data_IF_043197615766
#
_entry.id   IF_043197615766
#
_cell.length_a   1.000
_cell.length_b   1.000
_cell.length_c   1.000
_cell.angle_alpha   90.00
_cell.angle_beta   90.00
_cell.angle_gamma   90.00
#
_symmetry.space_group_name_H-M   'P 1'
#
loop_
_entity.id
_entity.type
_entity.pdbx_description
1 polymer ?
#
# COMPACT_ATOMS: atom_id res chain seq x y z
N UNK A 1 -6.06 -63.17 37.85
CA UNK A 1 -4.52 -62.18 37.61
C UNK A 1 -5.21 -62.01 36.30
N UNK A 2 -5.84 -61.02 35.71
CA UNK A 2 -5.83 -60.60 34.52
C UNK A 2 -5.23 -59.30 34.31
N UNK A 3 -4.50 -59.05 33.49
CA UNK A 3 -3.48 -57.76 33.29
C UNK A 3 -3.76 -57.28 31.84
N UNK A 4 -4.46 -56.10 31.65
CA UNK A 4 -5.22 -55.30 30.84
C UNK A 4 -4.20 -54.60 30.18
N UNK A 5 -3.81 -54.41 29.21
CA UNK A 5 -2.66 -53.89 28.37
C UNK A 5 -3.56 -52.62 27.94
N UNK A 6 -3.36 -51.45 28.53
CA UNK A 6 -3.51 -50.47 27.81
C UNK A 6 -2.88 -49.99 26.86
N UNK A 7 -3.07 -49.99 25.44
CA UNK A 7 -2.77 -49.51 23.99
C UNK A 7 -3.22 -47.98 24.08
N UNK A 8 -2.08 -46.65 24.35
CA UNK A 8 -1.89 -45.94 24.11
C UNK A 8 -1.92 -44.94 22.85
N UNK A 9 -2.96 -44.93 21.90
CA UNK A 9 -2.79 -44.61 20.33
C UNK A 9 -2.74 -42.89 20.58
N UNK A 10 -0.99 -42.60 20.18
CA UNK A 10 -0.33 -41.06 19.98
C UNK A 10 -0.70 -41.12 18.46
N UNK A 11 -1.54 -40.39 18.07
CA UNK A 11 -2.18 -39.59 17.11
C UNK A 11 -1.45 -38.41 16.52
N UNK A 12 -0.54 -38.77 15.81
CA UNK A 12 0.18 -37.59 15.29
C UNK A 12 -0.59 -36.51 14.54
N UNK A 13 -1.26 -35.43 14.77
CA UNK A 13 -2.02 -34.85 13.79
C UNK A 13 -0.92 -33.75 12.98
N UNK A 14 -0.34 -34.29 12.09
CA UNK A 14 0.51 -33.50 11.21
C UNK A 14 -0.74 -32.40 10.43
N UNK A 15 -0.56 -31.41 11.19
CA UNK A 15 -0.71 -29.82 10.45
C UNK A 15 0.42 -29.76 9.80
N UNK A 16 -0.19 -30.29 8.50
CA UNK A 16 0.28 -29.60 7.30
C UNK A 16 0.21 -27.94 7.06
N UNK A 17 1.52 -27.24 7.08
CA UNK A 17 1.25 -25.91 6.78
C UNK A 17 1.11 -25.90 5.71
N UNK A 18 0.00 -25.65 4.81
CA UNK A 18 -0.86 -25.21 3.38
C UNK A 18 -0.31 -23.65 3.39
N UNK A 19 1.04 -23.31 2.74
CA UNK A 19 1.23 -21.74 1.92
C UNK A 19 -0.49 -22.36 1.21
N UNK A 20 -1.02 -21.29 1.58
CA UNK A 20 -2.01 -20.61 0.59
C UNK A 20 -0.67 -19.83 -0.47
N UNK A 21 -0.66 -20.43 -1.03
CA UNK A 21 0.05 -18.86 -1.95
C UNK A 21 -1.55 -18.17 -2.86
N UNK A 22 -1.56 -16.91 -2.26
CA UNK A 22 -2.64 -16.39 -3.22
C UNK A 22 -2.66 -16.01 -4.49
N UNK A 23 -3.55 -17.01 -5.20
CA UNK A 23 -3.82 -17.03 -6.84
C UNK A 23 -3.74 -15.22 -7.26
N UNK A 24 -3.30 -15.09 -8.13
CA UNK A 24 -3.22 -13.81 -8.92
C UNK A 24 -4.87 -13.75 -9.61
N UNK A 25 -5.71 -12.79 -9.28
CA UNK A 25 -6.91 -12.80 -9.67
C UNK A 25 -7.31 -12.95 -11.09
N UNK A 26 -8.01 -13.89 -12.01
CA UNK A 26 -8.22 -13.55 -13.02
C UNK A 26 -8.55 -12.37 -13.86
N UNK A 27 -8.80 -11.39 -13.37
CA UNK A 27 -9.00 -10.18 -13.81
C UNK A 27 -7.76 -9.89 -14.24
N UNK A 28 -6.37 -9.54 -13.63
CA UNK A 28 -5.00 -9.75 -14.18
C UNK A 28 -4.35 -10.73 -14.92
N UNK A 29 -5.17 -11.68 -15.51
CA UNK A 29 -4.53 -12.77 -17.02
C UNK A 29 -3.49 -11.91 -17.88
N UNK A 30 -3.79 -10.64 -18.37
CA UNK A 30 -3.31 -9.99 -19.43
C UNK A 30 -1.77 -9.34 -18.80
N UNK A 31 -1.72 -9.59 -18.05
CA UNK A 31 -0.65 -8.35 -17.18
C UNK A 31 0.53 -9.33 -16.72
N UNK A 32 1.69 -9.24 -17.66
CA UNK A 32 2.81 -9.80 -16.74
C UNK A 32 3.19 -9.02 -15.75
N UNK A 33 3.55 -9.80 -14.42
CA UNK A 33 4.15 -9.35 -13.50
C UNK A 33 5.35 -9.85 -13.58
N UNK A 34 5.91 -10.23 -14.22
CA UNK A 34 7.82 -10.52 -14.29
C UNK A 34 8.46 -9.19 -15.02
N UNK A 35 7.29 -7.84 -15.42
CA UNK A 35 8.07 -6.72 -15.16
C UNK A 35 7.91 -5.72 -14.19
N UNK A 36 8.05 -5.15 -14.46
CA UNK A 36 8.57 -3.85 -13.40
C UNK A 36 8.86 -1.92 -13.88
N UNK A 37 8.09 -1.06 -13.18
CA UNK A 37 8.44 0.42 -13.59
C UNK A 37 7.26 0.66 -14.39
N UNK A 38 7.71 1.12 -15.42
CA UNK A 38 6.90 1.87 -16.49
C UNK A 38 6.35 0.88 -17.40
N UNK A 39 6.84 -0.17 -17.47
CA UNK A 39 6.30 -1.45 -18.38
C UNK A 39 5.27 -1.89 -17.60
N UNK A 40 4.86 -2.71 -16.13
CA UNK A 40 4.08 -2.86 -15.60
C UNK A 40 3.03 -1.55 -15.72
N UNK A 41 3.60 -0.55 -15.26
CA UNK A 41 2.63 0.86 -15.33
C UNK A 41 1.59 1.07 -16.65
N UNK A 42 1.92 0.73 -17.80
CA UNK A 42 1.55 0.86 -18.89
C UNK A 42 0.50 -0.66 -19.31
N UNK A 43 1.11 -2.01 -18.71
CA UNK A 43 0.12 -3.01 -18.72
C UNK A 43 -1.04 -2.92 -17.75
N UNK A 44 -0.68 -1.95 -16.52
CA UNK A 44 -1.67 -2.24 -15.29
C UNK A 44 -2.98 -1.13 -16.34
N UNK A 45 -2.21 0.16 -16.40
CA UNK A 45 -3.47 1.54 -16.77
C UNK A 45 -3.90 0.36 -18.35
N UNK A 46 -3.31 -0.04 -19.39
CA UNK A 46 -4.04 -0.79 -20.28
C UNK A 46 -5.44 -1.52 -19.99
N UNK A 47 -4.90 -2.14 -19.21
CA UNK A 47 -6.03 -3.31 -18.35
C UNK A 47 -7.18 -2.46 -17.55
N UNK A 48 -7.00 -1.31 -17.12
CA UNK A 48 -7.95 -0.41 -16.24
C UNK A 48 -8.49 0.05 -16.70
N UNK A 49 -7.84 0.85 -18.05
CA UNK A 49 -8.50 1.72 -19.14
C UNK A 49 -9.77 0.39 -20.74
N UNK A 50 -9.33 -0.48 -20.63
CA UNK A 50 -9.92 -1.52 -21.36
C UNK A 50 -11.59 -2.50 -20.55
N UNK A 51 -11.34 -2.40 -19.23
CA UNK A 51 -11.95 -2.84 -18.84
C UNK A 51 -13.44 -2.17 -17.84
N UNK A 52 -12.33 -0.81 -17.79
CA UNK A 52 -14.09 0.47 -17.49
C UNK A 52 -14.93 0.39 -18.81
N UNK A 53 -15.86 -0.59 -18.54
CA UNK A 53 -17.37 -0.80 -19.72
C UNK A 53 -18.42 0.34 -19.27
N UNK A 54 -18.23 0.74 -18.28
CA UNK A 54 -19.66 1.43 -18.13
C UNK A 54 -19.45 2.54 -17.39
N UNK A 55 -19.13 3.40 -18.01
CA UNK A 55 -19.40 5.29 -17.06
C UNK A 55 -20.34 5.51 -16.48
N UNK A 56 -19.97 5.92 -14.89
CA UNK A 56 -21.18 6.26 -14.08
C UNK A 56 -21.38 7.58 -14.21
N UNK A 57 -22.77 8.14 -14.77
CA UNK A 57 -22.86 9.86 -14.81
C UNK A 57 -23.03 10.29 -13.08
N UNK A 58 -22.42 11.28 -12.80
CA UNK A 58 -22.45 12.14 -11.82
C UNK A 58 -23.70 12.43 -11.06
N UNK A 59 -24.93 12.69 -11.56
CA UNK A 59 -26.34 12.90 -10.78
C UNK A 59 -26.94 12.13 -12.31
N UNK A 60 -28.15 11.06 -11.98
CA UNK A 60 -29.18 11.08 -13.00
C UNK A 60 -30.06 10.43 -12.32
N UNK A 61 -31.20 10.28 -12.96
CA UNK A 61 -32.87 9.24 -13.03
C UNK A 61 -32.89 8.06 -13.42
N UNK A 62 -31.57 7.54 -13.30
CA UNK A 62 -30.91 5.94 -13.28
C UNK A 62 -29.84 5.76 -12.82
N UNK A 63 -29.05 4.63 -12.28
CA UNK A 63 -28.09 4.44 -11.64
C UNK A 63 -26.74 6.05 -11.66
N UNK A 64 -26.22 6.16 -10.60
CA UNK A 64 -25.32 7.29 -10.62
C UNK A 64 -24.72 7.00 -9.57
N UNK A 65 -23.69 8.34 -9.33
CA UNK A 65 -22.66 8.45 -8.06
C UNK A 65 -22.77 7.72 -6.93
N UNK A 66 -23.84 8.38 -6.85
CA UNK A 66 -24.57 8.09 -5.24
C UNK A 66 -25.27 7.15 -5.23
N UNK A 67 -25.78 6.25 -6.21
CA UNK A 67 -26.53 4.83 -5.52
C UNK A 67 -25.31 4.14 -5.46
N UNK A 68 -23.99 4.48 -6.33
CA UNK A 68 -22.92 3.58 -6.23
C UNK A 68 -22.23 3.43 -5.03
N UNK A 69 -21.89 5.00 -4.47
CA UNK A 69 -21.46 5.21 -3.01
C UNK A 69 -22.08 4.37 -2.09
N UNK A 70 -23.59 4.38 -1.97
CA UNK A 70 -24.49 4.04 -1.23
C UNK A 70 -23.88 2.45 -0.81
N UNK A 71 -23.58 1.98 -1.19
CA UNK A 71 -23.02 0.59 -1.66
C UNK A 71 -21.67 -0.03 -1.27
N UNK A 72 -20.99 1.16 -1.90
CA UNK A 72 -19.51 0.99 -2.27
C UNK A 72 -18.52 1.60 -0.39
N UNK A 73 -19.68 2.72 -0.13
CA UNK A 73 -19.10 3.04 1.02
C UNK A 73 -20.52 2.92 2.61
N UNK A 74 -21.29 1.79 2.17
CA UNK A 74 -21.76 1.39 3.28
C UNK A 74 -20.66 0.80 4.57
N UNK A 75 -21.14 1.29 5.80
CA UNK A 75 -21.05 0.52 6.90
C UNK A 75 -21.31 -0.71 7.31
N UNK A 76 -20.78 -1.85 7.12
CA UNK A 76 -21.36 -3.19 7.50
C UNK A 76 -21.54 -3.57 8.94
N UNK A 77 -21.04 -2.74 9.57
CA UNK A 77 -21.41 -2.91 10.98
C UNK A 77 -22.93 -1.67 11.63
N UNK A 78 -22.96 -1.14 10.79
CA UNK A 78 -24.22 -0.25 10.93
C UNK A 78 -25.05 0.16 9.84
N UNK A 79 -26.07 -0.44 10.04
CA UNK A 79 -26.82 -1.00 9.16
C UNK A 79 -27.21 0.65 8.81
N UNK A 80 -27.42 0.82 7.47
CA UNK A 80 -27.95 2.26 6.24
C UNK A 80 -26.76 3.45 6.77
N UNK A 81 -25.67 3.54 7.23
CA UNK A 81 -24.74 4.10 7.27
C UNK A 81 -23.62 4.01 6.74
N UNK A 82 -23.35 5.67 5.80
CA UNK A 82 -21.98 5.09 4.86
C UNK A 82 -20.82 5.56 5.93
N UNK A 83 -19.80 5.08 5.70
CA UNK A 83 -18.37 5.19 6.33
C UNK A 83 -17.96 6.96 5.46
N UNK A 84 -17.49 7.87 6.81
CA UNK A 84 -17.16 9.16 6.11
C UNK A 84 -15.53 9.38 6.15
N UNK A 85 -15.15 9.79 4.96
CA UNK A 85 -13.66 9.44 4.46
C UNK A 85 -13.08 10.96 5.62
N UNK A 86 -11.98 10.52 5.73
CA UNK A 86 -11.69 11.22 7.24
C UNK A 86 -12.10 11.38 8.26
N UNK A 87 -13.71 10.94 8.97
CA UNK A 87 -14.01 11.18 10.27
C UNK A 87 -13.29 10.33 10.99
N UNK A 88 -13.65 10.02 12.31
CA UNK A 88 -12.62 9.60 12.80
C UNK A 88 -13.55 9.38 14.81
N UNK A 89 -14.60 10.12 14.57
CA UNK A 89 -15.26 10.55 16.12
C UNK A 89 -16.93 10.52 16.26
N UNK A 90 -17.55 9.21 16.65
CA UNK A 90 -18.60 9.27 16.79
C UNK A 90 -19.41 9.69 17.52
N UNK A 91 -18.76 10.08 18.73
CA UNK A 91 -18.71 10.31 20.28
C UNK A 91 -19.03 11.33 21.23
N UNK A 92 -18.54 12.34 20.42
CA UNK A 92 -18.81 13.84 20.79
C UNK A 92 -20.02 14.60 20.33
N UNK A 93 -20.22 15.59 20.10
CA UNK A 93 -21.34 16.46 19.86
C UNK A 93 -20.48 17.29 18.16
N UNK A 94 -19.77 16.80 18.07
CA UNK A 94 -19.00 17.76 17.13
C UNK A 94 -19.06 16.87 15.59
N UNK A 95 -20.06 17.48 14.71
CA UNK A 95 -20.34 16.58 13.77
C UNK A 95 -19.96 16.69 12.32
N UNK A 96 -18.53 17.57 12.11
CA UNK A 96 -17.58 17.38 11.00
C UNK A 96 -16.65 16.33 11.02
N UNK A 97 -16.31 15.95 12.27
CA UNK A 97 -15.45 14.35 12.42
C UNK A 97 -16.14 13.51 12.42
N UNK A 98 -17.28 13.02 12.84
CA UNK A 98 -17.70 11.94 12.35
C UNK A 98 -17.59 10.94 11.86
N UNK A 99 -17.68 9.84 12.55
CA UNK A 99 -17.03 8.82 11.92
C UNK A 99 -18.11 7.91 10.46
N UNK A 100 -19.16 8.11 11.01
CA UNK A 100 -20.12 7.56 10.32
C UNK A 100 -21.62 8.19 10.15
N UNK A 101 -22.29 8.15 9.11
CA UNK A 101 -23.65 9.11 8.64
C UNK A 101 -24.62 8.26 8.43
N UNK A 102 -26.15 8.25 8.28
CA UNK A 102 -27.19 8.03 7.79
C UNK A 102 -27.36 7.74 6.13
N UNK A 103 -27.09 7.35 5.09
CA UNK A 103 -27.36 7.43 3.89
C UNK A 103 -28.31 8.42 3.51
N UNK A 104 -29.47 8.39 3.92
CA UNK A 104 -30.61 8.99 4.33
C UNK A 104 -30.30 10.76 4.37
N UNK A 105 -29.03 11.17 4.90
CA UNK A 105 -28.52 12.49 5.12
C UNK A 105 -27.33 12.47 4.12
N UNK A 106 -27.64 12.10 3.07
CA UNK A 106 -27.46 12.96 1.72
C UNK A 106 -27.32 13.94 1.38
N UNK A 107 -26.35 14.93 0.85
CA UNK A 107 -27.02 16.28 1.18
C UNK A 107 -27.52 16.95 -0.14
N UNK A 108 -28.68 17.91 0.26
CA UNK A 108 -29.68 18.46 -0.90
C UNK A 108 -29.46 19.60 -1.06
N UNK A 109 -28.61 20.30 -0.30
CA UNK A 109 -28.70 21.73 -0.32
C UNK A 109 -27.99 22.11 1.06
N UNK A 110 -28.40 21.53 2.07
CA UNK A 110 -27.72 21.75 3.50
C UNK A 110 -25.56 20.65 3.16
N UNK A 111 -25.21 21.70 4.48
CA UNK A 111 -23.49 20.94 4.66
C UNK A 111 -23.58 20.35 6.26
N UNK A 112 -24.36 21.22 7.17
CA UNK A 112 -24.40 20.86 8.61
C UNK A 112 -24.79 19.42 8.65
N UNK A 113 -24.05 18.26 9.27
CA UNK A 113 -25.22 17.04 9.69
C UNK A 113 -25.72 16.27 8.15
N UNK A 114 -24.63 16.90 7.04
CA UNK A 114 -24.66 15.78 5.73
C UNK A 114 -23.65 15.54 5.47
N UNK A 115 -23.46 14.41 4.55
CA UNK A 115 -22.66 14.21 3.77
C UNK A 115 -22.59 14.21 2.31
N UNK A 116 -21.66 14.50 1.53
CA UNK A 116 -21.60 14.52 0.28
C UNK A 116 -20.60 13.93 -0.42
N UNK A 117 -19.95 13.79 -1.76
CA UNK A 117 -19.40 13.18 -2.88
C UNK A 117 -17.59 13.73 -2.85
N UNK A 118 -16.78 13.55 -2.19
CA UNK A 118 -15.59 13.83 -1.97
C UNK A 118 -15.07 13.49 -2.87
N UNK A 119 -14.09 14.48 -4.13
CA UNK A 119 -12.81 13.66 -4.74
C UNK A 119 -11.99 14.04 -4.71
N UNK A 120 -11.24 12.74 -4.21
CA UNK A 120 -10.05 12.59 -3.57
C UNK A 120 -9.04 13.28 -4.03
N UNK A 121 -8.86 13.11 -5.36
CA UNK A 121 -8.14 13.48 -6.82
C UNK A 121 -8.98 15.04 -6.59
N UNK A 122 -8.81 15.89 -6.24
CA UNK A 122 -9.24 17.18 -6.37
C UNK A 122 -9.61 17.93 -7.99
N UNK A 123 -10.72 18.01 -7.80
CA UNK A 123 -11.15 18.52 -9.91
C UNK A 123 -10.68 19.42 -10.02
N UNK A 124 -9.87 20.54 -9.50
CA UNK A 124 -9.37 21.70 -9.18
C UNK A 124 -7.68 21.47 -9.56
N UNK A 125 -7.28 20.30 -9.03
CA UNK A 125 -6.06 19.82 -9.14
C UNK A 125 -5.14 19.34 -10.43
N UNK A 126 -6.40 18.69 -11.24
CA UNK A 126 -6.55 17.88 -12.00
C UNK A 126 -5.53 18.75 -13.10
N UNK A 127 -5.27 18.92 -14.69
CA UNK A 127 -4.94 19.15 -15.83
C UNK A 127 -5.33 17.94 -17.20
N UNK A 128 -6.80 18.85 -17.61
CA UNK A 128 -7.45 19.51 -17.48
C UNK A 128 -8.25 19.32 -16.41
N UNK A 129 -9.10 20.32 -15.03
CA UNK A 129 -10.05 19.81 -14.18
C UNK A 129 -10.64 19.06 -14.76
N UNK A 130 -11.00 17.91 -13.76
CA UNK A 130 -12.20 16.95 -13.84
C UNK A 130 -13.60 17.94 -14.09
N UNK A 131 -14.37 17.37 -14.82
CA UNK A 131 -15.81 17.61 -14.78
C UNK A 131 -16.67 16.66 -14.28
N UNK A 132 -18.17 16.99 -13.70
CA UNK A 132 -18.99 16.22 -13.89
C UNK A 132 -20.21 16.46 -14.89
N UNK A 133 -19.91 17.46 -15.93
CA UNK A 133 -21.49 17.71 -16.46
C UNK A 133 -21.33 16.37 -17.86
N UNK A 134 -20.27 15.34 -17.43
CA UNK A 134 -20.62 14.32 -18.53
C UNK A 134 -19.45 12.99 -17.53
N UNK A 135 -20.15 11.74 -17.88
CA UNK A 135 -19.78 10.89 -17.36
C UNK A 135 -18.46 10.40 -18.10
N UNK A 136 -17.34 10.64 -16.72
CA UNK A 136 -15.85 10.48 -17.32
C UNK A 136 -15.07 10.65 -16.35
N UNK A 137 -13.61 11.12 -16.41
CA UNK A 137 -12.47 11.04 -14.93
C UNK A 137 -13.30 11.52 -13.66
N UNK A 138 -14.23 12.71 -13.60
CA UNK A 138 -15.04 13.48 -13.31
C UNK A 138 -15.85 12.29 -12.11
N UNK A 139 -16.18 11.91 -12.74
CA UNK A 139 -17.36 10.41 -11.98
C UNK A 139 -16.98 9.35 -11.70
N UNK A 140 -15.81 8.80 -11.98
CA UNK A 140 -14.92 7.76 -11.53
C UNK A 140 -15.34 7.37 -10.16
N UNK A 141 -15.92 6.21 -9.81
CA UNK A 141 -16.47 6.16 -8.42
C UNK A 141 -15.33 5.48 -7.50
N UNK A 142 -14.04 5.39 -8.28
CA UNK A 142 -13.05 4.74 -7.28
C UNK A 142 -11.94 6.10 -7.00
N UNK A 143 -11.85 7.34 -7.38
CA UNK A 143 -12.14 8.78 -6.91
C UNK A 143 -13.11 9.15 -5.95
N UNK A 144 -14.12 9.00 -6.16
CA UNK A 144 -15.98 9.33 -5.01
C UNK A 144 -15.70 8.51 -4.09
N UNK A 145 -15.68 9.26 -2.75
CA UNK A 145 -15.65 9.06 -1.34
C UNK A 145 -17.28 9.93 -0.62
N UNK A 146 -17.80 8.84 0.09
CA UNK A 146 -18.69 9.39 1.07
C UNK A 146 -17.79 10.50 2.30
N UNK A 147 -17.99 11.93 2.47
CA UNK A 147 -17.49 12.36 3.60
C UNK A 147 -18.24 13.35 4.13
N UNK A 148 -18.09 14.03 5.10
CA UNK A 148 -18.91 15.50 5.31
C UNK A 148 -18.71 16.15 4.90
N UNK A 149 -19.65 16.81 4.89
CA UNK A 149 -19.93 18.08 3.87
C UNK A 149 -18.73 19.03 4.38
N UNK A 150 -18.99 19.51 5.81
CA UNK A 150 -18.11 20.31 5.81
C UNK A 150 -16.39 20.20 5.74
N UNK A 151 -16.31 18.78 6.70
CA UNK A 151 -14.71 18.59 6.34
C UNK A 151 -14.48 18.01 5.08
N UNK A 152 -15.15 18.11 3.89
CA UNK A 152 -14.85 18.25 2.87
C UNK A 152 -14.43 19.34 1.86
N UNK A 153 -15.70 20.54 2.42
CA UNK A 153 -15.25 21.71 2.44
C UNK A 153 -13.61 22.43 3.32
N UNK A 154 -13.24 21.53 4.24
CA UNK A 154 -12.24 22.23 4.55
C UNK A 154 -10.80 21.68 3.80
N UNK A 155 -11.55 20.44 3.54
CA UNK A 155 -9.96 19.86 2.69
C UNK A 155 -10.02 20.29 1.51
N UNK A 156 -11.30 21.07 0.98
CA UNK A 156 -11.32 21.53 -0.32
C UNK A 156 -10.11 21.13 -1.53
N UNK A 157 -9.43 21.76 -1.89
CA UNK A 157 -8.11 21.35 -3.07
C UNK A 157 -6.90 21.61 -2.49
N UNK A 158 -6.41 21.59 -0.87
CA UNK A 158 -5.68 21.34 -0.25
C UNK A 158 -4.42 20.08 -1.10
N UNK A 159 -3.57 20.43 -0.86
CA UNK A 159 -2.56 19.20 -1.16
C UNK A 159 -2.02 18.05 0.07
N UNK A 160 -2.01 17.31 -0.59
CA UNK A 160 -1.79 16.01 0.77
C UNK A 160 -0.43 16.25 1.35
N UNK A 161 -0.15 16.41 2.78
CA UNK A 161 1.29 16.01 3.44
C UNK A 161 0.78 15.53 4.27
N UNK A 162 2.25 14.94 5.04
CA UNK A 162 2.60 13.96 6.17
C UNK A 162 2.22 14.69 7.40
N UNK A 163 1.29 13.99 8.07
CA UNK A 163 1.19 14.18 9.64
C UNK A 163 0.76 12.55 10.19
N UNK A 164 0.26 13.23 12.00
CA UNK A 164 0.26 11.66 12.62
C UNK A 164 -1.50 12.07 12.99
N UNK A 165 -1.93 10.74 13.10
CA UNK A 165 -3.55 11.03 14.23
C UNK A 165 -4.42 11.26 13.04
N UNK A 166 -5.93 12.20 13.78
CA UNK A 166 -6.84 12.28 13.08
C UNK A 166 -6.43 13.20 11.66
N UNK A 167 -7.28 13.37 10.64
CA UNK A 167 -6.82 14.38 9.40
C UNK A 167 -7.37 15.76 10.11
N UNK A 168 -6.46 16.51 9.55
CA UNK A 168 -6.08 18.13 10.33
C UNK A 168 -5.93 18.83 8.58
N UNK A 169 -6.03 20.52 8.64
CA UNK A 169 -4.78 20.69 8.07
C UNK A 169 -3.62 21.25 8.61
N UNK A 170 -2.17 20.70 8.08
CA UNK A 170 -1.06 20.55 8.19
C UNK A 170 -0.37 22.14 7.89
N UNK A 171 0.16 22.94 8.28
CA UNK A 171 0.63 24.25 8.12
C UNK A 171 2.27 23.91 8.63
N UNK A 172 2.93 24.09 7.38
CA UNK A 172 4.79 23.56 7.46
C UNK A 172 5.13 25.42 7.23
N UNK A 173 5.90 25.62 7.54
CA UNK A 173 6.75 26.69 8.01
C UNK A 173 7.57 26.69 6.83
N UNK A 174 7.49 28.25 6.09
CA UNK A 174 8.12 28.49 4.85
C UNK A 174 7.54 27.61 3.92
N UNK A 175 7.08 26.87 3.79
CA UNK A 175 6.56 25.97 2.46
C UNK A 175 5.22 26.97 1.75
N UNK A 176 5.66 27.00 0.42
CA UNK A 176 4.61 27.80 -0.69
C UNK A 176 2.97 27.34 -0.81
N UNK A 177 3.30 26.08 -0.55
CA UNK A 177 1.69 25.79 -0.98
C UNK A 177 1.46 25.36 0.40
N UNK A 178 1.86 25.10 1.33
CA UNK A 178 1.61 24.75 2.77
C UNK A 178 1.21 25.64 3.97
N UNK A 179 1.95 26.82 3.41
CA UNK A 179 1.92 28.20 4.23
C UNK A 179 0.80 29.17 4.19
N UNK A 180 0.83 29.13 2.62
CA UNK A 180 0.54 30.74 2.12
C UNK A 180 -0.40 30.38 0.52
N UNK A 181 -0.72 28.90 -0.10
CA UNK A 181 -1.70 28.54 -0.76
C UNK A 181 -1.71 29.56 -1.67
N UNK A 182 -0.78 29.06 -2.84
CA UNK A 182 -0.57 29.89 -4.49
C UNK A 182 -1.63 29.94 -5.50
N UNK A 183 -2.05 30.64 -5.75
CA UNK A 183 -3.14 31.37 -6.71
C UNK A 183 -4.28 31.03 -5.95
N UNK A 184 -4.87 31.69 -5.03
CA UNK A 184 -6.22 31.29 -4.81
C UNK A 184 -6.70 29.96 -3.88
N UNK A 185 -5.85 28.72 -4.25
CA UNK A 185 -5.77 27.73 -3.54
C UNK A 185 -5.67 28.10 -1.79
N UNK A 186 -6.60 27.57 -1.16
CA UNK A 186 -6.62 27.39 0.87
C UNK A 186 -5.44 27.02 1.14
N UNK A 187 -4.89 28.33 2.25
CA UNK A 187 -3.75 27.62 3.21
C UNK A 187 -3.71 27.28 3.63
N UNK A 188 -2.56 25.72 3.90
CA UNK A 188 -2.53 24.88 4.55
C UNK A 188 -2.61 23.71 3.67
N UNK A 189 -1.89 22.59 4.14
CA UNK A 189 -1.87 21.05 3.26
C UNK A 189 -2.93 20.58 4.09
N UNK A 190 -3.01 19.09 3.69
CA UNK A 190 -4.48 18.11 4.35
C UNK A 190 -3.80 16.87 4.63
N UNK A 191 -3.93 16.89 6.08
CA UNK A 191 -3.52 15.03 6.29
C UNK A 191 -4.62 14.15 6.00
N UNK A 192 -4.93 13.17 5.77
CA UNK A 192 -6.12 12.59 5.54
C UNK A 192 -6.16 11.78 7.23
N UNK A 193 -5.39 11.70 7.84
CA UNK A 193 -5.73 10.39 9.29
C UNK A 193 -5.06 9.16 8.90
N UNK A 194 -4.41 9.09 10.12
CA UNK A 194 -3.66 7.58 10.03
C UNK A 194 -4.48 6.67 9.67
N UNK A 195 -5.77 6.12 9.65
CA UNK A 195 -6.96 5.62 8.74
C UNK A 195 -7.24 5.64 7.25
N UNK A 196 -6.96 6.72 6.66
CA UNK A 196 -6.98 6.98 5.64
C UNK A 196 -5.93 7.30 4.47
N UNK A 197 -5.12 7.42 5.04
CA UNK A 197 -3.69 7.72 4.34
C UNK A 197 -3.55 6.46 3.31
N UNK A 198 -3.38 5.65 3.70
CA UNK A 198 -3.06 4.35 2.51
C UNK A 198 -4.44 4.01 1.15
N UNK A 199 -5.67 4.65 1.86
CA UNK A 199 -6.96 4.78 0.85
C UNK A 199 -6.76 6.17 0.19
N UNK A 200 -6.50 6.94 0.30
CA UNK A 200 -5.97 8.35 -0.53
C UNK A 200 -4.56 7.69 -1.21
N UNK A 201 -3.79 7.02 -0.79
CA UNK A 201 -2.34 7.02 -1.93
C UNK A 201 -2.94 6.21 -2.80
N UNK A 202 -3.75 5.19 -2.92
CA UNK A 202 -4.08 3.82 -3.49
C UNK A 202 -5.03 4.92 -4.37
N UNK A 203 -5.51 5.47 -3.76
CA UNK A 203 -6.93 6.23 -5.32
C UNK A 203 -5.65 7.65 -5.50
N UNK A 204 -5.17 8.00 -5.32
CA UNK A 204 -4.00 9.07 -5.93
C UNK A 204 -3.42 7.86 -7.50
N UNK A 205 -2.90 7.05 -6.80
CA UNK A 205 -2.26 5.70 -7.63
C UNK A 205 -3.17 5.65 -8.89
N UNK A 206 -3.85 4.57 -8.44
CA UNK A 206 -5.37 4.53 -10.00
C UNK A 206 -5.71 5.24 -10.47
N UNK A 207 -5.86 6.91 -10.27
CA UNK A 207 -6.00 7.66 -10.61
C UNK A 207 -5.08 8.24 -12.31
N UNK A 208 -3.72 8.25 -11.62
CA UNK A 208 -2.70 8.29 -12.47
C UNK A 208 -2.51 7.14 -13.53
N UNK A 209 -3.02 6.06 -13.30
CA UNK A 209 -2.70 5.18 -14.12
C UNK A 209 -4.01 5.04 -14.74
N UNK A 210 -5.19 5.35 -14.85
CA UNK A 210 -6.21 5.67 -15.41
C UNK A 210 -6.40 6.62 -15.89
N UNK A 211 -5.81 8.09 -15.56
CA UNK A 211 -5.89 9.20 -16.13
C UNK A 211 -4.79 9.95 -16.45
N UNK A 212 -3.18 9.09 -16.99
CA UNK A 212 -2.02 9.84 -16.64
C UNK A 212 -1.67 10.89 -17.03
N UNK A 213 -2.06 11.28 -17.90
CA UNK A 213 -1.81 12.91 -18.28
C UNK A 213 -2.71 14.04 -17.77
N UNK A 214 -3.97 13.56 -17.19
CA UNK A 214 -4.42 14.52 -16.45
C UNK A 214 -4.65 14.54 -15.19
N UNK A 215 -4.02 13.49 -14.17
CA UNK A 215 -4.23 13.24 -12.68
C UNK A 215 -2.62 12.73 -12.13
N UNK A 216 -1.80 13.48 -12.57
CA UNK A 216 -0.51 13.58 -11.82
C UNK A 216 -0.38 13.59 -10.58
N UNK A 217 0.03 13.01 -9.97
CA UNK A 217 0.12 12.86 -8.52
C UNK A 217 1.42 13.82 -7.82
N UNK A 218 1.97 14.60 -8.55
CA UNK A 218 2.63 15.67 -7.95
C UNK A 218 1.58 17.06 -7.93
N UNK A 219 0.67 16.92 -8.52
CA UNK A 219 -0.21 18.09 -8.91
C UNK A 219 -1.23 18.37 -7.28
N UNK A 220 -1.12 16.78 -6.58
CA UNK A 220 -1.89 16.94 -5.49
C UNK A 220 -1.17 16.62 -4.07
N UNK A 221 0.54 16.02 -4.24
CA UNK A 221 0.92 15.67 -3.18
C UNK A 221 2.08 16.50 -3.22
N UNK A 222 2.95 16.94 -1.82
CA UNK A 222 4.01 17.57 -1.82
C UNK A 222 4.98 16.29 -1.25
N UNK A 223 6.29 16.65 -1.55
CA UNK A 223 7.67 16.32 -0.78
C UNK A 223 8.12 15.95 -1.83
N UNK A 224 9.20 15.11 -1.49
CA UNK A 224 10.31 14.48 -2.25
C UNK A 224 9.74 12.95 -3.67
N UNK A 225 10.41 13.03 -4.36
CA UNK A 225 9.68 11.68 -5.57
C UNK A 225 10.63 11.17 -5.62
N UNK A 226 11.45 11.25 -5.07
CA UNK A 226 13.62 9.97 -5.00
C UNK A 226 13.11 8.98 -5.25
N UNK A 227 11.85 8.53 -5.04
CA UNK A 227 11.95 6.58 -4.91
C UNK A 227 11.07 6.42 -6.56
N UNK A 228 10.78 7.03 -7.42
CA UNK A 228 10.31 6.77 -8.70
C UNK A 228 11.19 7.79 -9.51
N UNK A 229 11.75 6.75 -9.92
CA UNK A 229 12.75 6.27 -11.39
C UNK A 229 12.54 7.83 -12.14
N UNK A 230 10.85 8.23 -12.98
CA UNK A 230 10.90 9.17 -13.49
C UNK A 230 10.12 10.55 -12.76
N UNK A 231 10.86 10.36 -11.20
CA UNK A 231 10.35 11.24 -9.99
C UNK A 231 8.64 12.00 -10.31
N UNK A 232 7.61 11.03 -10.71
CA UNK A 232 6.15 11.51 -10.88
C UNK A 232 5.50 10.91 -9.89
N UNK A 233 6.09 10.35 -8.63
CA UNK A 233 5.05 9.74 -7.68
C UNK A 233 5.85 10.52 -6.33
N UNK A 234 5.07 10.95 -5.64
CA UNK A 234 5.36 11.78 -4.18
C UNK A 234 5.95 10.39 -3.46
N UNK A 235 6.57 10.45 -2.62
CA UNK A 235 7.13 9.51 -1.91
C UNK A 235 6.35 9.47 -0.47
N UNK A 236 5.43 10.52 -0.36
CA UNK A 236 4.28 10.21 0.69
C UNK A 236 3.65 8.93 0.37
N UNK A 237 2.85 9.39 -0.61
CA UNK A 237 2.02 8.19 -1.21
C UNK A 237 2.43 6.39 -1.12
N UNK A 238 3.63 6.46 -2.02
CA UNK A 238 4.34 5.06 -1.79
C UNK A 238 4.60 4.50 0.04
N UNK A 239 4.77 5.82 0.88
CA UNK A 239 5.22 5.24 2.26
C UNK A 239 3.85 5.38 3.10
N UNK A 240 2.61 5.78 2.93
CA UNK A 240 1.11 5.80 3.17
C UNK A 240 0.82 4.75 2.91
N UNK A 241 1.14 3.90 1.53
CA UNK A 241 0.46 2.77 0.69
C UNK A 241 1.47 1.54 2.07
N UNK A 242 2.31 1.50 2.62
CA UNK A 242 3.14 0.31 3.23
C UNK A 242 2.47 0.54 4.45
N UNK A 243 2.13 1.96 5.21
CA UNK A 243 1.94 2.31 6.59
C UNK A 243 0.71 1.69 7.07
N UNK A 244 -0.49 2.09 5.81
CA UNK A 244 -1.61 1.82 6.14
C UNK A 244 -2.70 1.06 5.10
N UNK A 245 -2.21 -0.41 5.62
CA UNK A 245 -2.27 -1.68 4.75
C UNK A 245 -4.07 -2.13 4.59
N UNK A 246 -4.00 -2.24 3.26
CA UNK A 246 -5.73 -2.37 2.96
C UNK A 246 -6.14 -2.82 3.51
N UNK A 247 -7.63 -2.23 3.75
CA UNK A 247 -9.09 -3.02 4.96
C UNK A 247 -9.66 -3.68 4.25
N UNK A 248 -10.58 -4.39 5.10
CA UNK A 248 -11.78 -5.31 4.34
C UNK A 248 -12.66 -4.18 3.69
N UNK A 249 -12.99 -3.48 4.31
CA UNK A 249 -14.12 -2.09 3.71
C UNK A 249 -13.18 -1.49 2.32
N UNK A 250 -11.71 -1.59 2.29
CA UNK A 250 -11.40 -1.08 0.60
C UNK A 250 -11.29 -1.78 -0.15
N UNK A 251 -11.43 -3.56 0.06
CA UNK A 251 -11.73 -4.76 -0.69
C UNK A 251 -13.24 -4.33 -1.12
N UNK A 252 -14.10 -4.49 -0.08
CA UNK A 252 -15.61 -4.80 -0.41
C UNK A 252 -16.01 -3.58 -1.18
N UNK A 253 -15.32 -2.43 -0.79
CA UNK A 253 -15.98 -1.45 -2.09
C UNK A 253 -15.21 -1.41 -3.34
N UNK A 254 -13.83 -2.29 -3.64
CA UNK A 254 -13.35 -2.40 -5.04
C UNK A 254 -14.39 -3.52 -5.33
N UNK A 255 -14.91 -4.30 -5.00
CA UNK A 255 -15.47 -5.08 -5.50
C UNK A 255 -16.99 -4.63 -5.85
N UNK A 256 -17.43 -4.04 -5.27
CA UNK A 256 -18.39 -3.23 -5.39
C UNK A 256 -18.46 -2.22 -6.39
N UNK A 257 -17.76 -1.64 -6.67
CA UNK A 257 -17.41 -0.10 -8.14
C UNK A 257 -17.00 -1.24 -9.15
N UNK A 258 -16.18 -2.94 -8.94
CA UNK A 258 -16.13 -3.61 -9.99
C UNK A 258 -17.44 -3.69 -10.91
N UNK A 259 -18.33 -4.11 -10.21
CA UNK A 259 -19.80 -4.71 -10.56
C UNK A 259 -20.38 -3.90 -10.99
N UNK A 260 -20.05 -2.33 -10.80
CA UNK A 260 -20.70 -1.22 -11.56
C UNK A 260 -19.69 -0.70 -12.85
N UNK A 261 -18.96 -0.29 -12.64
CA UNK A 261 -17.75 -0.14 -13.35
C UNK A 261 -17.36 -1.07 -14.52
N UNK A 262 -16.85 -2.33 -13.90
CA UNK A 262 -16.26 -3.26 -14.61
C UNK A 262 -14.44 -3.23 -14.85
N UNK A 263 -14.26 -1.99 -14.00
CA UNK A 263 -12.51 -2.02 -13.71
C UNK A 263 -12.07 -1.74 -12.36
N UNK A 264 -11.25 -2.49 -11.69
CA UNK A 264 -10.80 -2.70 -10.05
C UNK A 264 -9.34 -1.64 -10.04
N UNK A 265 -9.31 -0.87 -8.70
CA UNK A 265 -8.17 -0.61 -7.85
C UNK A 265 -6.63 -1.53 -8.27
N UNK A 266 -6.09 -1.62 -8.76
CA UNK A 266 -5.05 -2.76 -8.47
C UNK A 266 -4.29 -2.49 -7.23
N UNK A 267 -4.09 -0.99 -7.08
CA UNK A 267 -3.19 -1.11 -5.45
C UNK A 267 -4.14 -1.34 -4.29
N UNK A 268 -5.49 -1.84 -4.14
CA UNK A 268 -6.40 -2.30 -3.62
C UNK A 268 -5.84 -3.67 -3.74
N UNK A 269 -6.47 -4.47 -4.94
CA UNK A 269 -5.92 -6.20 -5.05
C UNK A 269 -4.66 -6.61 -4.84
N UNK A 270 -3.53 -5.67 -4.86
CA UNK A 270 -1.88 -6.09 -4.32
C UNK A 270 -1.20 -4.82 -4.34
N UNK A 271 -1.10 -4.49 -2.89
CA UNK A 271 -0.58 -2.92 -3.02
C UNK A 271 0.98 -2.85 -3.19
N UNK A 272 1.74 -4.40 -3.31
CA UNK A 272 2.94 -4.12 -3.72
C UNK A 272 3.40 -3.67 -5.19
N UNK A 273 2.33 -3.64 -5.60
CA UNK A 273 2.17 -3.06 -7.50
C UNK A 273 3.23 -2.29 -7.31
N UNK A 274 2.51 -1.19 -6.32
CA UNK A 274 3.27 0.31 -6.32
C UNK A 274 4.79 0.22 -5.91
N UNK A 275 5.13 -0.56 -5.16
CA UNK A 275 6.62 -0.71 -5.12
C UNK A 275 7.42 -1.55 -6.64
N UNK A 276 6.72 -2.12 -7.35
CA UNK A 276 7.01 -2.85 -8.37
C UNK A 276 7.42 -1.52 -9.59
N UNK A 277 6.13 -0.73 -9.69
CA UNK A 277 5.93 0.41 -10.47
C UNK A 277 6.94 1.51 -10.11
N UNK A 278 7.10 2.14 -8.66
CA UNK A 278 7.54 3.45 -8.66
C UNK A 278 9.21 3.10 -7.35
N UNK A 279 9.44 1.93 -7.13
CA UNK A 279 10.08 1.61 -5.92
C UNK A 279 9.88 2.31 -4.23
N UNK A 280 10.34 2.34 -3.28
CA UNK A 280 9.78 2.49 -2.36
C UNK A 280 9.98 1.48 -1.31
N UNK A 281 9.28 1.97 -0.15
CA UNK A 281 9.33 0.71 1.01
C UNK A 281 8.28 -0.37 0.28
N UNK A 282 8.43 -1.38 0.75
CA UNK A 282 7.94 -2.66 0.43
C UNK A 282 6.09 -2.78 1.11
N UNK A 283 5.38 -2.16 0.21
CA UNK A 283 4.30 -2.39 0.87
C UNK A 283 3.64 -4.24 1.03
N UNK A 284 2.26 -4.77 1.05
CA UNK A 284 2.08 -6.10 1.28
C UNK A 284 1.99 -6.63 -0.29
N UNK A 285 2.85 -7.81 -0.35
CA UNK A 285 2.40 -8.42 -1.37
C UNK A 285 1.40 -9.41 -1.21
N UNK A 286 0.22 -9.27 -1.64
CA UNK A 286 -1.18 -9.91 -1.41
C UNK A 286 -1.13 -11.47 -2.24
N UNK A 287 -0.16 -11.24 -3.36
CA UNK A 287 -0.09 -12.44 -4.21
C UNK A 287 0.89 -13.17 -4.35
N UNK A 288 1.89 -13.15 -3.40
CA UNK A 288 3.32 -13.22 -3.16
C UNK A 288 3.95 -13.75 -4.64
N UNK A 289 3.93 -12.64 -5.36
CA UNK A 289 4.57 -12.09 -6.90
C UNK A 289 6.00 -11.67 -6.68
N UNK A 290 6.50 -11.45 -5.04
CA UNK A 290 8.34 -11.55 -4.25
C UNK A 290 8.40 -13.14 -4.69
N UNK A 291 7.46 -13.92 -4.56
CA UNK A 291 8.15 -14.97 -4.32
C UNK A 291 8.67 -16.28 -5.59
N UNK A 292 8.03 -15.16 -6.72
CA UNK A 292 8.46 -15.54 -8.04
C UNK A 292 9.92 -15.08 -8.65
N UNK A 293 9.96 -13.85 -8.29
CA UNK A 293 11.20 -13.57 -8.89
C UNK A 293 12.64 -13.50 -8.35
N UNK A 294 12.45 -13.65 -6.48
CA UNK A 294 13.10 -13.86 -5.67
C UNK A 294 13.61 -15.83 -5.63
N UNK A 295 12.73 -16.29 -6.34
CA UNK A 295 13.41 -17.66 -6.55
C UNK A 295 14.66 -18.02 -7.42
N UNK A 296 15.14 -16.72 -8.05
CA UNK A 296 16.13 -16.92 -8.56
C UNK A 296 16.93 -15.61 -8.61
N UNK A 297 16.84 -15.00 -7.79
CA UNK A 297 17.65 -14.50 -6.51
C UNK A 297 17.55 -15.23 -5.09
N UNK A 298 19.10 -16.15 -5.11
CA UNK A 298 19.05 -16.75 -4.44
C UNK A 298 19.65 -16.30 -3.24
N UNK A 299 18.99 -16.08 -2.26
CA UNK A 299 19.24 -14.92 -1.03
C UNK A 299 20.02 -16.10 -0.32
N UNK A 300 21.19 -15.46 -0.04
CA UNK A 300 22.75 -15.78 0.80
C UNK A 300 21.61 -15.86 2.51
N UNK A 301 21.51 -16.92 3.18
CA UNK A 301 21.53 -16.97 4.19
C UNK A 301 22.70 -18.16 4.93
N UNK A 302 22.65 -17.73 6.32
CA UNK A 302 23.71 -18.65 7.13
C UNK A 302 22.93 -19.05 7.67
N UNK A 303 23.40 -20.40 8.48
CA UNK A 303 22.98 -21.60 9.12
C UNK A 303 24.06 -22.48 9.74
N UNK A 304 24.39 -23.09 11.20
CA UNK A 304 22.87 -22.15 12.40
C UNK A 304 23.80 -20.88 12.64
N UNK A 305 23.04 -20.18 13.48
CA UNK A 305 23.34 -18.44 13.57
C UNK A 305 24.00 -19.12 15.64
N UNK A 306 23.68 -20.05 15.94
CA UNK A 306 24.94 -20.37 17.31
C UNK A 306 25.89 -21.44 16.41
N UNK A 307 27.04 -21.76 16.80
CA UNK A 307 27.81 -22.82 15.59
C UNK A 307 28.62 -22.76 16.94
N UNK A 308 29.26 -24.31 16.76
CA UNK A 308 30.35 -24.79 17.62
C UNK A 308 31.54 -24.74 16.45
N UNK A 309 31.31 -25.57 15.60
CA UNK A 309 32.29 -25.84 14.37
C UNK A 309 32.46 -25.14 13.22
N UNK A 310 31.03 -25.29 12.50
CA UNK A 310 31.09 -24.99 11.42
C UNK A 310 29.50 -23.96 11.35
N UNK A 311 29.33 -23.23 10.20
CA UNK A 311 28.36 -22.40 9.67
C UNK A 311 28.52 -22.41 8.29
N UNK A 312 26.87 -22.66 7.90
CA UNK A 312 26.83 -22.98 6.23
C UNK A 312 26.08 -21.70 5.81
N UNK A 313 26.94 -21.52 4.13
CA UNK A 313 25.89 -20.83 3.36
C UNK A 313 24.95 -21.25 2.66
N UNK A 314 23.57 -20.99 2.34
CA UNK A 314 22.71 -21.52 1.36
C UNK A 314 22.40 -20.48 0.84
N UNK A 315 22.04 -20.90 -0.65
CA UNK A 315 21.67 -19.82 -1.97
C UNK A 315 22.42 -19.92 -2.49
N UNK A 316 23.79 -19.13 -2.59
CA UNK A 316 24.02 -18.70 -3.76
C UNK A 316 25.84 -19.50 -3.26
N UNK A 317 26.79 -19.37 -4.29
CA UNK A 317 27.65 -19.66 -4.52
C UNK A 317 28.78 -18.97 -4.21
N UNK A 318 29.20 -18.19 -3.12
CA UNK A 318 30.17 -17.62 -2.56
C UNK A 318 31.23 -17.34 -2.92
N UNK A 319 32.11 -16.89 -3.53
CA UNK A 319 33.61 -17.27 -3.24
C UNK A 319 34.07 -16.20 -2.17
N UNK A 320 35.60 -17.10 -1.75
CA UNK A 320 36.05 -16.57 -0.31
C UNK A 320 36.64 -14.90 -0.29
N UNK A 321 37.04 -14.14 -1.60
CA UNK A 321 36.84 -13.46 -1.87
C UNK A 321 36.31 -11.85 -1.58
N UNK A 322 35.00 -12.54 -1.80
CA UNK A 322 33.72 -11.96 -1.32
C UNK A 322 32.86 -11.69 0.25
N UNK A 323 34.37 -12.41 0.80
CA UNK A 323 33.32 -12.53 2.30
C UNK A 323 34.68 -11.92 2.76
N UNK A 324 34.27 -11.23 4.28
CA UNK A 324 34.81 -11.03 5.36
C UNK A 324 33.83 -11.03 6.44
N UNK A 325 34.84 -11.88 7.46
CA UNK A 325 34.37 -11.92 9.10
C UNK A 325 34.99 -11.07 10.21
N UNK A 326 34.09 -10.58 10.80
CA UNK A 326 34.88 -9.46 12.04
C UNK A 326 34.67 -10.15 13.23
N UNK A 327 34.96 -9.92 14.25
CA UNK A 327 34.72 -10.49 15.40
C UNK A 327 33.99 -8.87 16.22
N UNK A 328 33.84 -9.38 17.69
CA UNK A 328 33.48 -8.38 18.09
C UNK A 328 34.21 -6.00 18.22
N UNK A 329 35.08 -6.52 18.02
CA UNK A 329 36.59 -5.32 18.12
C UNK A 329 36.89 -5.16 16.25
N UNK A 330 35.82 -5.78 15.46
CA UNK A 330 36.29 -5.13 14.36
C UNK A 330 37.27 -6.01 13.63
N UNK A 331 37.80 -6.66 14.12
CA UNK A 331 38.99 -7.15 13.13
C UNK A 331 38.73 -8.01 12.66
N UNK A 332 38.98 -8.04 11.70
CA UNK A 332 39.09 -9.14 10.45
C UNK A 332 39.53 -10.34 10.77
N UNK A 333 38.74 -11.28 10.66
CA UNK A 333 39.57 -12.83 11.05
C UNK A 333 39.88 -13.67 9.27
N UNK A 334 40.78 -14.41 9.44
CA UNK A 334 40.89 -15.38 7.99
C UNK A 334 40.05 -16.99 8.87
N UNK A 335 39.56 -17.19 8.07
CA UNK A 335 38.85 -18.55 7.95
C UNK A 335 38.60 -19.23 6.92
N UNK A 336 38.35 -20.92 6.50
CA UNK A 336 38.57 -21.53 5.86
C UNK A 336 37.08 -21.57 5.48
N UNK A 337 36.60 -21.68 3.78
CA UNK A 337 35.34 -22.06 3.21
C UNK A 337 35.77 -23.67 2.33
N UNK A 338 34.61 -24.53 2.55
CA UNK A 338 34.96 -25.63 1.92
C UNK A 338 33.53 -26.02 1.38
N UNK A 339 33.55 -25.34 0.00
CA UNK A 339 31.99 -25.74 -0.43
C UNK A 339 31.18 -24.67 -0.18
N UNK A 340 30.20 -24.93 0.95
CA UNK A 340 29.41 -23.74 0.94
C UNK A 340 29.90 -23.73 2.62
N UNK A 341 30.40 -24.72 3.56
CA UNK A 341 30.68 -24.82 4.96
C UNK A 341 31.85 -23.92 5.38
N UNK A 342 31.91 -23.12 6.83
CA UNK A 342 32.92 -22.42 6.94
C UNK A 342 33.54 -22.74 8.53
N UNK A 343 34.69 -23.46 8.85
CA UNK A 343 35.16 -24.01 9.73
C UNK A 343 35.23 -22.66 10.71
N UNK A 344 34.42 -22.61 11.84
CA UNK A 344 34.61 -21.60 12.91
C UNK A 344 35.59 -22.56 14.44
N UNK A 345 35.78 -23.55 14.30
CA UNK A 345 36.00 -23.92 15.38
C UNK A 345 37.09 -23.87 16.19
N UNK A 346 38.04 -22.43 15.42
CA UNK A 346 39.30 -21.85 15.98
C UNK A 346 38.85 -20.55 16.59
N UNK A 347 37.34 -20.24 16.37
CA UNK A 347 36.94 -19.46 16.76
C UNK A 347 36.89 -18.86 18.31
N UNK A 348 37.06 -18.04 19.03
CA UNK A 348 37.09 -17.64 20.68
C UNK A 348 35.44 -17.77 20.57
N UNK A 349 34.63 -18.05 21.51
CA UNK A 349 32.98 -18.12 21.75
C UNK A 349 32.76 -16.28 22.60
N UNK A 350 31.61 -16.05 21.55
CA UNK A 350 31.59 -14.47 21.05
C UNK A 350 31.08 -14.44 19.78
N UNK A 351 30.23 -13.00 19.58
CA UNK A 351 29.22 -13.06 18.24
C UNK A 351 30.81 -12.70 17.40
N UNK A 352 30.11 -12.91 15.74
CA UNK A 352 30.60 -12.79 14.89
C UNK A 352 29.83 -11.93 13.72
N UNK A 353 30.27 -11.09 12.99
CA UNK A 353 29.72 -10.20 11.69
C UNK A 353 30.94 -10.46 10.33
N UNK A 354 29.55 -11.19 9.62
CA UNK A 354 30.20 -11.94 8.23
C UNK A 354 29.30 -10.79 7.46
N UNK A 355 30.60 -10.33 6.51
CA UNK A 355 30.07 -9.23 5.51
C UNK A 355 30.25 -10.34 3.85
N UNK A 356 29.12 -10.16 2.98
CA UNK A 356 29.61 -10.58 2.18
C UNK A 356 29.15 -9.52 0.77
N UNK A 357 29.68 -9.47 -0.14
CA UNK A 357 29.58 -8.73 -1.13
C UNK A 357 28.95 -8.90 -2.45
N UNK A 358 27.93 -8.72 -2.99
CA UNK A 358 27.60 -9.40 -3.95
C UNK A 358 27.16 -7.81 -5.03
N UNK A 359 27.42 -8.11 -5.84
CA UNK A 359 27.43 -6.79 -6.89
C UNK A 359 28.10 -5.98 -6.55
N UNK A 360 27.32 -4.99 -6.03
CA UNK A 360 27.17 -3.47 -5.51
C UNK A 360 26.61 -3.21 -4.09
N UNK A 361 26.19 -4.18 -3.63
CA UNK A 361 25.50 -4.09 -2.46
C UNK A 361 26.19 -5.47 -1.06
N UNK A 362 26.17 -5.15 0.14
CA UNK A 362 26.84 -5.64 1.20
C UNK A 362 25.71 -6.35 2.49
N UNK A 363 25.94 -7.38 2.12
CA UNK A 363 24.89 -8.00 3.10
C UNK A 363 25.77 -8.89 4.47
N UNK A 364 25.04 -8.51 5.25
CA UNK A 364 25.34 -8.15 6.94
C UNK A 364 24.55 -9.70 7.56
N UNK A 365 25.69 -10.54 8.37
CA UNK A 365 25.03 -11.54 8.72
C UNK A 365 25.95 -11.74 10.23
N UNK A 366 24.94 -12.19 11.52
CA UNK A 366 25.26 -12.69 12.62
C UNK A 366 25.24 -13.38 13.03
N UNK A 367 26.34 -14.65 13.19
CA UNK A 367 26.39 -15.52 14.35
C UNK A 367 27.47 -15.72 15.47
N UNK A 368 27.07 -16.47 16.50
CA UNK A 368 27.68 -16.78 17.86
C UNK A 368 28.04 -18.36 17.59
N UNK A 369 29.81 -18.15 18.31
CA UNK A 369 30.13 -19.16 18.45
C UNK A 369 30.11 -20.00 20.04
N UNK A 370 30.41 -20.64 20.44
CA UNK A 370 30.19 -21.17 21.87
C UNK A 370 31.42 -22.39 22.16
#
# INVERSE_FOLDING_TARGET
MNTKVLITLLGALMLGAFSISAQIPAYYTTVDFTQEGNALKDDLSTLIIDTHTTLIPYTSSSTDTWDVIHESDLDVTISNNVILFYGYNDTDTVTINDRTRAIADQASGFCIGYWNREHVFAKSLANPSLTTDSAGSGTDVHNLRAADCQMNSTRNNRFFNNASGNSDIVHIEDHPICDRGPGGNPEGCFYPGDEFKGDVARIIMYMYLRYPTQCEPTNIGIGSTSYSNDLDMPNIFLEWNEEDPVSEFERNRNDVIFSYQGNRNPFIDNPYLATLIWNGPNALDSWGILSTSDLNSKTVFIHPTIAQDYVYLEGLKVSKEAMKIYNQLGQVLEFELEGNRIDVSKFSTGMYLMSIQEQQQSKLFKFLVY
#
